data_IF_542361553755
#
_entry.id   IF_542361553755
#
_cell.length_a   1.000
_cell.length_b   1.000
_cell.length_c   1.000
_cell.angle_alpha   90.00
_cell.angle_beta   90.00
_cell.angle_gamma   90.00
#
_symmetry.space_group_name_H-M   'P 1'
#
loop_
_entity.id
_entity.type
_entity.pdbx_description
1 polymer ?
#
# COMPACT_ATOMS: atom_id res chain seq x y z
N UNK A 1 5.24 -11.86 25.46
CA UNK A 1 4.28 -11.44 25.28
C UNK A 1 4.64 -10.32 24.21
N UNK A 2 4.76 -11.16 22.70
CA UNK A 2 4.48 -9.92 21.71
C UNK A 2 3.56 -9.36 21.41
N UNK A 3 3.91 -8.27 21.21
CA UNK A 3 2.89 -7.28 20.67
C UNK A 3 2.36 -7.11 19.61
N UNK A 4 0.99 -7.03 19.29
CA UNK A 4 0.11 -6.88 18.22
C UNK A 4 0.33 -5.94 16.99
N UNK A 5 0.93 -6.50 16.15
CA UNK A 5 1.41 -5.52 14.87
C UNK A 5 0.36 -5.20 14.41
N UNK A 6 0.38 -3.52 13.73
CA UNK A 6 -0.64 -2.83 13.01
C UNK A 6 -0.45 -2.29 11.90
N UNK A 7 -0.85 -1.80 10.96
CA UNK A 7 -0.65 -0.52 9.73
C UNK A 7 -1.80 -0.55 9.61
N UNK A 8 -1.47 1.08 8.50
CA UNK A 8 -2.66 1.66 8.03
C UNK A 8 -2.66 1.42 6.50
N UNK A 9 -3.21 0.49 5.76
CA UNK A 9 -4.22 0.45 4.61
C UNK A 9 -5.01 1.72 3.44
N UNK A 10 -4.20 1.61 2.79
CA UNK A 10 -5.35 2.75 1.79
C UNK A 10 -6.21 2.06 1.19
N UNK A 11 -6.09 0.79 0.24
CA UNK A 11 -6.93 0.17 -0.31
C UNK A 11 -6.37 -1.18 -0.80
N UNK A 12 -7.43 -1.75 -0.93
CA UNK A 12 -7.41 -4.26 -1.17
C UNK A 12 -7.34 -3.76 -2.89
N UNK A 13 -6.86 -3.70 -3.38
CA UNK A 13 -7.19 -5.05 -4.64
C UNK A 13 -6.97 -6.16 -4.88
N UNK A 14 -8.51 -6.58 -5.14
CA UNK A 14 -8.66 -7.86 -5.54
C UNK A 14 -8.59 -8.53 -6.65
N UNK A 15 -8.02 -9.66 -7.46
CA UNK A 15 -7.56 -10.09 -8.54
C UNK A 15 -6.81 -9.11 -9.47
N UNK A 16 -5.52 -8.49 -8.45
CA UNK A 16 -4.63 -7.75 -9.63
C UNK A 16 -3.75 -8.75 -9.82
N UNK A 17 -3.55 -8.69 -11.49
CA UNK A 17 -3.23 -9.46 -12.54
C UNK A 17 -2.06 -8.89 -13.06
N UNK A 18 -1.79 -7.23 -13.04
CA UNK A 18 -0.11 -7.04 -13.60
C UNK A 18 0.53 -6.84 -12.26
N UNK A 19 0.00 -6.58 -11.16
CA UNK A 19 1.31 -6.23 -10.00
C UNK A 19 1.97 -7.95 -9.77
N UNK A 20 2.32 -8.59 -10.57
CA UNK A 20 3.34 -9.80 -10.67
C UNK A 20 2.55 -10.86 -11.28
N UNK A 21 3.14 -12.14 -11.28
CA UNK A 21 2.75 -13.40 -12.13
C UNK A 21 1.74 -13.93 -11.24
N UNK A 22 0.33 -14.21 -11.75
CA UNK A 22 -0.83 -14.92 -11.80
C UNK A 22 -1.77 -14.14 -11.13
N UNK A 23 -2.75 -14.04 -10.18
CA UNK A 23 -3.76 -13.45 -9.93
C UNK A 23 -3.48 -13.27 -8.06
N UNK A 24 -3.68 -12.05 -7.59
CA UNK A 24 -3.17 -11.48 -6.17
C UNK A 24 -4.21 -10.61 -5.77
N UNK A 25 -3.76 -10.45 -4.45
CA UNK A 25 -4.36 -9.43 -3.89
C UNK A 25 -3.71 -8.24 -3.61
N UNK A 26 -3.42 -7.07 -4.00
CA UNK A 26 -2.53 -6.34 -3.49
C UNK A 26 -3.30 -5.37 -2.64
N UNK A 27 -2.18 -5.32 -1.25
CA UNK A 27 -2.61 -4.58 -0.09
C UNK A 27 -1.54 -3.44 -0.16
N UNK A 28 -2.21 -2.19 -0.84
CA UNK A 28 -1.92 -1.03 -0.64
C UNK A 28 -2.02 -0.22 0.63
N UNK A 29 -0.42 0.14 1.43
CA UNK A 29 0.24 0.67 2.43
C UNK A 29 0.24 2.13 2.64
N UNK A 30 -0.49 2.98 3.86
CA UNK A 30 -0.17 4.20 3.89
C UNK A 30 1.32 4.57 4.31
N UNK A 31 1.99 5.51 4.35
CA UNK A 31 3.44 6.15 4.50
C UNK A 31 4.13 5.75 3.62
N UNK A 32 4.68 6.64 2.95
CA UNK A 32 5.94 6.57 1.48
C UNK A 32 6.61 7.98 1.95
N UNK A 33 7.73 7.87 2.32
CA UNK A 33 8.80 8.98 2.88
C UNK A 33 9.59 9.71 0.84
N UNK A 34 9.01 9.36 0.03
CA UNK A 34 9.58 9.39 -0.76
C UNK A 34 8.58 10.45 -1.46
N UNK A 35 8.85 11.62 -2.08
CA UNK A 35 8.45 12.47 -3.14
C UNK A 35 8.81 13.17 -4.48
N UNK A 36 8.38 11.78 -5.15
CA UNK A 36 8.66 11.50 -6.65
C UNK A 36 7.99 12.25 -7.44
N UNK A 37 7.93 13.08 -8.86
CA UNK A 37 7.75 13.78 -9.46
C UNK A 37 6.77 13.53 -10.41
N UNK A 38 6.46 12.08 -10.49
CA UNK A 38 5.30 11.34 -11.26
C UNK A 38 4.89 9.95 -10.25
N UNK A 39 4.31 10.41 -8.62
CA UNK A 39 4.17 9.02 -8.49
C UNK A 39 2.69 8.85 -8.34
N UNK A 40 2.83 7.71 -8.94
CA UNK A 40 1.17 7.31 -9.07
C UNK A 40 0.13 6.73 -8.29
N UNK A 41 0.57 6.80 -6.77
CA UNK A 41 0.09 7.32 -5.76
C UNK A 41 0.31 7.85 -4.45
N UNK A 42 0.14 9.18 -4.85
CA UNK A 42 0.39 10.05 -3.90
C UNK A 42 -0.57 10.31 -2.92
N UNK A 43 -1.57 9.90 -2.61
CA UNK A 43 -2.35 9.82 -1.61
C UNK A 43 -1.95 8.66 -0.24
N UNK A 44 -0.67 7.84 -1.26
CA UNK A 44 -0.01 6.55 0.04
C UNK A 44 1.55 7.65 1.00
N UNK A 45 1.54 8.69 0.38
CA UNK A 45 2.78 9.37 0.96
C UNK A 45 2.31 9.99 2.56
N UNK A 46 0.99 10.51 2.58
CA UNK A 46 0.22 10.86 3.80
C UNK A 46 0.19 9.45 4.95
N UNK A 47 0.92 9.15 6.02
CA UNK A 47 0.93 8.40 7.02
C UNK A 47 -0.46 8.07 7.94
N UNK A 48 -1.22 9.22 8.38
CA UNK A 48 -2.52 8.92 8.57
C UNK A 48 -3.48 8.31 8.18
N UNK A 49 -4.52 7.76 9.26
CA UNK A 49 -5.76 7.29 8.81
C UNK A 49 -6.62 7.84 8.13
#
# INVERSE_FOLDING_TARGET
MGKSVKGVVSDIQYYAVYDGPGIRTCVFLKGCPLRCAWCHNPESQDPRP
#
